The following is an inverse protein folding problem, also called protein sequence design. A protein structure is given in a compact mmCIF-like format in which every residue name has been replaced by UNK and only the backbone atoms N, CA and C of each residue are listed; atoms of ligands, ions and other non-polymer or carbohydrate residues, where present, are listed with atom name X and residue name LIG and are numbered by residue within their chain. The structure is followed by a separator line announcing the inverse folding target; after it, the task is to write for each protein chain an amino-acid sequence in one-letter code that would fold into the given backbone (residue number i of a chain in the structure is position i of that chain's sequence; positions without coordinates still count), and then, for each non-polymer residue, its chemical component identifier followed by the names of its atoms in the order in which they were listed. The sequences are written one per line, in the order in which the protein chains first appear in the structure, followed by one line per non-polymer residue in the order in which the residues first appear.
data_IF_520571075867
#
_entry.id   IF_520571075867
#
_cell.length_a   1.000
_cell.length_b   1.000
_cell.length_c   1.000
_cell.angle_alpha   90.00
_cell.angle_beta   90.00
_cell.angle_gamma   90.00
#
_symmetry.space_group_name_H-M   'P 1'
#
loop_
_entity.id
_entity.type
_entity.pdbx_description
1 polymer ?
#
# COMPACT_ATOMS: atom_id res chain seq x y z
N UNK A 1 -3.24 6.37 19.99
CA UNK A 1 -1.92 6.22 20.09
C UNK A 1 -1.45 7.70 20.17
N UNK A 2 -0.09 8.11 20.41
CA UNK A 2 0.66 8.76 20.66
C UNK A 2 1.15 9.13 18.92
N UNK A 3 0.66 10.11 18.25
CA UNK A 3 1.06 10.27 17.35
C UNK A 3 2.14 11.44 17.12
N UNK A 4 3.66 11.06 16.92
CA UNK A 4 5.17 12.12 16.80
C UNK A 4 4.35 13.19 15.21
N UNK A 5 4.23 12.90 14.04
CA UNK A 5 3.92 13.37 13.08
C UNK A 5 3.49 12.53 12.01
N UNK A 6 2.81 13.04 11.19
CA UNK A 6 1.70 12.67 10.07
C UNK A 6 1.90 13.68 8.88
N UNK A 7 1.75 12.73 7.96
CA UNK A 7 1.91 13.51 6.27
C UNK A 7 1.45 11.89 5.32
N UNK A 8 0.20 12.94 4.49
CA UNK A 8 -0.41 11.69 3.37
C UNK A 8 0.57 11.24 2.57
N UNK A 9 1.79 11.73 2.15
CA UNK A 9 2.86 10.98 1.40
C UNK A 9 3.37 10.22 1.97
N UNK A 10 3.14 8.75 1.88
CA UNK A 10 4.04 7.80 2.12
C UNK A 10 5.58 7.55 2.21
N UNK A 11 5.87 8.41 1.38
CA UNK A 11 7.40 8.66 0.97
C UNK A 11 7.89 9.38 2.19
N UNK A 12 7.54 10.26 2.29
CA UNK A 12 8.12 11.16 3.86
C UNK A 12 7.81 10.29 4.45
N UNK A 13 6.99 9.63 4.89
CA UNK A 13 6.36 8.58 6.43
C UNK A 13 7.54 7.83 6.31
N UNK A 14 8.27 7.57 5.20
CA UNK A 14 9.04 6.36 5.08
C UNK A 14 10.43 6.92 5.11
N UNK A 15 11.21 8.01 5.02
CA UNK A 15 12.32 8.93 5.27
C UNK A 15 12.05 9.61 6.69
N UNK A 16 11.14 9.78 7.11
CA UNK A 16 11.09 10.16 9.16
C UNK A 16 11.40 8.36 9.55
N UNK A 17 10.84 7.20 9.45
CA UNK A 17 10.90 6.26 9.53
C UNK A 17 12.88 6.14 9.59
N UNK A 18 12.96 6.39 8.75
CA UNK A 18 14.46 6.11 8.33
C UNK A 18 15.70 6.64 8.96
N UNK A 19 15.54 8.11 8.72
CA UNK A 19 15.97 9.04 10.22
C UNK A 19 15.71 8.86 11.42
N UNK A 20 14.99 7.56 12.08
CA UNK A 20 14.85 7.16 13.26
C UNK A 20 13.55 8.37 14.12
N UNK A 21 12.87 8.57 13.63
CA UNK A 21 11.51 9.68 14.39
C UNK A 21 10.77 8.28 14.42
N UNK A 22 10.68 7.78 14.66
CA UNK A 22 9.76 5.91 15.01
C UNK A 22 9.07 5.27 14.36
N UNK A 23 8.25 4.86 14.18
CA UNK A 23 7.73 3.51 13.41
C UNK A 23 6.37 4.22 12.60
N UNK A 24 6.06 3.38 11.75
CA UNK A 24 4.56 3.50 10.90
C UNK A 24 4.29 1.96 10.14
N UNK A 25 3.27 2.11 10.42
CA UNK A 25 1.75 1.08 9.80
C UNK A 25 1.50 1.61 8.39
N UNK A 26 2.27 0.25 7.59
CA UNK A 26 1.23 0.73 6.22
C UNK A 26 0.52 -0.23 5.43
N UNK A 27 -0.41 -0.14 5.06
CA UNK A 27 -0.73 -1.40 4.12
C UNK A 27 -0.67 -1.85 2.82
N UNK A 28 0.30 -0.54 2.14
CA UNK A 28 0.91 -1.01 0.94
C UNK A 28 2.11 -1.25 1.59
N UNK A 29 3.13 -2.26 0.34
CA UNK A 29 3.85 -2.60 0.88
C UNK A 29 5.40 -2.57 -0.68
N UNK A 30 6.05 -1.71 -0.54
CA UNK A 30 6.69 -1.24 -1.31
C UNK A 30 7.96 -2.33 -1.55
N UNK A 31 8.16 -2.86 -2.92
CA UNK A 31 9.52 -3.50 -3.38
C UNK A 31 10.85 -3.50 -2.75
N UNK A 32 11.03 -1.96 -2.53
CA UNK A 32 12.15 -1.63 -2.41
C UNK A 32 11.73 -1.04 -1.09
N UNK A 33 13.29 -1.07 0.04
CA UNK A 33 13.36 -1.31 1.09
C UNK A 33 14.56 0.35 1.48
N UNK A 34 14.63 0.48 0.53
CA UNK A 34 15.41 1.91 0.56
C UNK A 34 14.58 3.09 0.34
N UNK A 35 14.70 4.48 0.92
CA UNK A 35 13.83 5.61 1.33
C UNK A 35 14.47 6.78 0.45
N UNK A 36 13.93 7.18 -0.42
CA UNK A 36 14.65 8.65 -0.81
C UNK A 36 15.35 9.37 -0.57
N UNK A 37 15.85 9.67 0.79
CA UNK A 37 16.89 10.27 0.97
C UNK A 37 18.30 9.04 1.74
N UNK A 38 18.07 7.97 1.13
CA UNK A 38 19.04 6.77 1.36
C UNK A 38 18.87 6.24 2.48
N UNK A 39 18.06 6.01 3.20
CA UNK A 39 18.24 5.11 4.50
C UNK A 39 17.49 3.93 3.93
N UNK A 40 18.36 2.80 4.86
CA UNK A 40 17.32 1.08 4.74
C UNK A 40 16.28 1.14 5.75
N UNK A 41 15.13 0.44 5.37
CA UNK A 41 13.95 0.50 6.44
C UNK A 41 13.49 -1.21 6.22
N UNK A 42 12.94 -1.57 7.60
CA UNK A 42 12.76 -3.12 7.84
C UNK A 42 11.32 -3.05 7.57
N UNK A 43 10.49 -3.95 7.09
CA UNK A 43 9.26 -3.69 7.48
C UNK A 43 8.89 -5.75 8.10
N UNK A 44 8.45 -5.04 8.87
CA UNK A 44 7.71 -6.02 9.79
C UNK A 44 6.31 -6.58 9.79
N UNK A 45 5.94 -8.15 9.77
CA UNK A 45 4.10 -8.43 10.14
C UNK A 45 3.72 -8.08 11.62
N UNK A 46 2.37 -7.46 11.54
CA UNK A 46 1.84 -7.80 13.12
C UNK A 46 1.64 -9.11 13.33
N UNK A 47 1.62 -9.37 14.51
CA UNK A 47 1.50 -10.55 14.88
C UNK A 47 -0.33 -11.01 15.23
N UNK A 48 -0.54 -10.39 15.37
CA UNK A 48 -2.07 -10.41 15.72
C UNK A 48 -2.87 -10.70 14.10
N UNK A 49 -3.73 -11.58 14.02
CA UNK A 49 -4.42 -11.81 12.79
C UNK A 49 -5.28 -10.83 12.12
N UNK A 50 -5.09 -9.97 11.28
CA UNK A 50 -5.79 -8.98 10.58
C UNK A 50 -6.54 -9.20 9.21
N UNK A 51 -7.80 -9.03 8.83
CA UNK A 51 -8.18 -8.53 6.94
C UNK A 51 -7.28 -8.34 6.60
N UNK A 52 -7.39 -8.80 5.59
CA UNK A 52 -6.50 -7.69 4.27
C UNK A 52 -6.84 -6.63 3.79
N UNK A 53 -6.37 -5.67 3.53
CA UNK A 53 -6.70 -4.63 2.64
C UNK A 53 -7.60 -5.25 1.33
N UNK A 54 -8.05 -4.36 1.08
CA UNK A 54 -9.22 -5.15 -0.35
C UNK A 54 -9.22 -3.52 -1.01
N UNK A 55 -8.82 -3.91 -2.16
CA UNK A 55 -8.98 -2.87 -3.52
C UNK A 55 -10.12 -3.00 -4.16
N UNK A 56 -10.72 -2.02 -4.59
CA UNK A 56 -12.29 -2.35 -5.26
C UNK A 56 -12.52 -1.61 -6.16
N UNK A 57 -13.17 -1.83 -7.48
CA UNK A 57 -13.55 -1.09 -8.47
C UNK A 57 -15.27 -0.40 -8.49
N UNK A 58 -15.24 0.95 -7.89
CA UNK A 58 -16.19 1.55 -7.73
C UNK A 58 -17.31 2.29 -9.37
N UNK A 59 -18.19 2.12 -9.24
CA UNK A 59 -18.93 2.68 -10.58
C UNK A 59 -20.40 3.51 -9.93
N UNK A 60 -20.73 4.53 -10.67
CA UNK A 60 -22.23 4.89 -10.17
C UNK A 60 -23.38 3.64 -10.67
N UNK A 61 -24.24 3.79 -9.49
CA UNK A 61 -25.34 2.47 -9.84
C UNK A 61 -25.97 2.69 -10.46
N UNK A 62 -26.62 4.24 -10.94
CA UNK A 62 -27.41 4.02 -12.09
C UNK A 62 -26.51 4.56 -13.86
N UNK A 63 -24.94 3.99 -14.04
CA UNK A 63 -24.49 4.17 -15.06
C UNK A 63 -23.95 2.60 -15.25
N UNK A 64 -23.96 1.60 -16.06
CA UNK A 64 -23.45 1.01 -15.80
C UNK A 64 -22.08 1.41 -17.21
N UNK A 65 -21.04 0.34 -16.57
CA UNK A 65 -19.58 0.84 -17.27
C UNK A 65 -19.60 0.11 -18.44
N UNK A 66 -19.37 1.38 -19.45
CA UNK A 66 -18.94 1.15 -20.79
C UNK A 66 -18.17 -0.59 -20.87
N UNK A 67 -18.18 -0.99 -22.12
CA UNK A 67 -17.59 -1.99 -22.39
C UNK A 67 -15.56 -2.21 -22.23
N UNK A 68 -15.09 -1.00 -22.69
CA UNK A 68 -13.76 -1.06 -22.62
C UNK A 68 -13.86 -1.26 -20.73
N UNK A 69 -14.24 0.07 -20.24
CA UNK A 69 -14.15 0.01 -18.74
C UNK A 69 -14.59 -1.35 -17.84
N UNK A 70 -15.16 -2.10 -18.70
CA UNK A 70 -15.60 -3.91 -18.07
C UNK A 70 -14.71 -4.45 -18.30
N UNK A 71 -14.15 -4.62 -19.45
CA UNK A 71 -12.96 -5.20 -20.24
C UNK A 71 -11.60 -5.14 -19.32
N UNK A 72 -11.44 -3.62 -18.85
CA UNK A 72 -10.26 -3.24 -18.04
C UNK A 72 -10.32 -3.87 -16.37
N UNK A 73 -11.93 -3.57 -16.14
CA UNK A 73 -12.27 -4.30 -14.59
C UNK A 73 -12.24 -5.70 -14.56
N UNK A 74 -12.17 -6.39 -15.37
CA UNK A 74 -12.26 -7.80 -15.85
C UNK A 74 -10.48 -7.66 -15.51
N UNK A 75 -10.05 -7.24 -16.51
CA UNK A 75 -8.15 -8.07 -16.62
C UNK A 75 -7.53 -7.02 -15.15
N UNK A 76 -8.28 -6.05 -14.48
CA UNK A 76 -7.55 -5.74 -13.40
C UNK A 76 -7.88 -6.65 -12.48
N UNK A 77 -9.04 -7.62 -12.27
CA UNK A 77 -9.11 -8.68 -11.30
C UNK A 77 -8.65 -10.00 -11.58
N UNK A 78 -8.17 -10.08 -13.13
CA UNK A 78 -7.07 -11.21 -13.41
C UNK A 78 -5.33 -10.85 -12.77
N UNK A 79 -5.02 -9.89 -12.73
CA UNK A 79 -3.78 -9.30 -11.78
C UNK A 79 -3.92 -9.69 -10.76
N UNK A 80 -2.34 -10.50 -10.14
CA UNK A 80 -2.18 -10.54 -8.70
C UNK A 80 -1.54 -9.31 -8.29
N UNK A 81 -2.31 -8.36 -7.65
CA UNK A 81 -1.76 -7.39 -7.31
C UNK A 81 -0.16 -7.61 -5.68
N UNK A 82 -0.29 -8.61 -5.38
CA UNK A 82 0.51 -8.86 -3.93
C UNK A 82 2.05 -9.44 -4.65
N UNK A 83 3.15 -8.71 -4.24
CA UNK A 83 4.18 -9.19 -5.07
C UNK A 83 4.57 -10.43 -3.83
N UNK A 84 4.89 -11.35 -5.15
CA UNK A 84 6.11 -12.51 -4.66
C UNK A 84 6.73 -12.53 -3.31
N UNK A 85 6.63 -12.95 -2.34
CA UNK A 85 8.00 -12.46 -1.00
C UNK A 85 8.69 -13.49 -1.78
N UNK A 86 10.12 -13.07 -2.15
CA UNK A 86 10.79 -14.27 -2.05
C UNK A 86 11.60 -13.84 -1.01
N UNK A 87 11.20 -15.38 -0.12
CA UNK A 87 12.20 -15.39 1.06
C UNK A 87 14.00 -15.50 0.76
#
# INVERSE_FOLDING_TARGET
PEVAYSSPSIEMVRCMVGQGLGFSVLVTRPLCDMTYDGEKLVQLDIADEMPASTLIMAHLANNEPTRPTQLFMDYCRSIELTPHQHA
#
